data_IF_015674030650
#
_entry.id   IF_015674030650
#
_cell.length_a   1.000
_cell.length_b   1.000
_cell.length_c   1.000
_cell.angle_alpha   90.00
_cell.angle_beta   90.00
_cell.angle_gamma   90.00
#
_symmetry.space_group_name_H-M   'P 1'
#
loop_
_entity.id
_entity.type
_entity.pdbx_description
1 polymer ?
#
# COMPACT_ATOMS: atom_id res chain seq x y z
N UNK A 1 -20.61 -3.55 -11.13
CA UNK A 1 -20.02 -4.06 -10.40
C UNK A 1 -18.83 -5.26 -10.65
N UNK A 2 -17.70 -5.12 -9.60
CA UNK A 2 -16.44 -5.63 -9.87
C UNK A 2 -15.92 -7.45 -8.85
N UNK A 3 -15.78 -7.99 -9.40
CA UNK A 3 -15.12 -9.23 -9.29
C UNK A 3 -14.28 -8.93 -8.47
N UNK A 4 -13.92 -9.80 -6.93
CA UNK A 4 -13.20 -9.87 -5.76
C UNK A 4 -12.29 -11.25 -6.62
N UNK A 5 -11.24 -10.38 -7.48
CA UNK A 5 -10.00 -11.68 -7.14
C UNK A 5 -8.59 -11.35 -6.99
N UNK A 6 -7.73 -12.30 -7.11
CA UNK A 6 -6.09 -12.30 -6.13
C UNK A 6 -5.34 -12.72 -6.87
N UNK A 7 -4.11 -12.55 -6.77
CA UNK A 7 -2.91 -12.41 -7.60
C UNK A 7 -2.60 -13.79 -7.70
N UNK A 8 -2.92 -14.58 -5.70
CA UNK A 8 -2.60 -16.07 -6.32
C UNK A 8 -3.77 -17.31 -5.71
N UNK A 9 -3.87 -17.74 -4.86
CA UNK A 9 -5.13 -18.43 -4.20
C UNK A 9 -5.64 -17.05 -3.15
N UNK A 10 -7.42 -17.46 -3.46
CA UNK A 10 -8.61 -17.03 -2.86
C UNK A 10 -7.97 -17.50 -1.18
N UNK A 11 -8.13 -15.98 -0.09
CA UNK A 11 -7.97 -16.40 0.77
C UNK A 11 -9.17 -17.14 2.15
N UNK A 12 -8.89 -17.75 2.68
CA UNK A 12 -9.89 -18.07 3.70
C UNK A 12 -10.79 -17.24 4.08
N UNK A 13 -11.94 -17.20 4.14
CA UNK A 13 -12.82 -16.01 4.68
C UNK A 13 -13.34 -15.15 3.80
N UNK A 14 -12.73 -14.66 2.51
CA UNK A 14 -13.36 -14.27 1.55
C UNK A 14 -13.22 -14.67 0.33
N UNK A 15 -14.44 -14.94 -0.23
CA UNK A 15 -14.95 -15.54 -1.59
C UNK A 15 -14.81 -14.47 -2.49
N UNK A 16 -14.20 -15.56 -3.87
CA UNK A 16 -14.72 -14.66 -5.29
C UNK A 16 -15.91 -14.05 -5.04
N UNK A 17 -16.28 -12.97 -5.19
CA UNK A 17 -17.70 -12.57 -5.09
C UNK A 17 -18.01 -11.39 -5.65
N UNK A 18 -18.70 -11.01 -6.15
CA UNK A 18 -19.20 -9.98 -7.49
C UNK A 18 -19.59 -8.83 -6.18
N UNK A 19 -18.82 -7.40 -6.33
CA UNK A 19 -18.95 -6.42 -4.90
C UNK A 19 -19.49 -5.44 -5.98
N UNK A 20 -20.27 -4.35 -5.53
CA UNK A 20 -20.53 -2.88 -5.98
C UNK A 20 -19.65 -2.20 -5.82
N UNK A 21 -18.59 -1.71 -5.26
CA UNK A 21 -17.59 -0.93 -4.73
C UNK A 21 -16.50 -1.05 -5.91
N UNK A 22 -15.47 -0.10 -5.62
CA UNK A 22 -14.17 -0.35 -6.58
C UNK A 22 -12.59 -0.46 -5.58
N UNK A 23 -11.76 -0.95 -6.29
CA UNK A 23 -10.29 -1.01 -5.66
C UNK A 23 -9.58 -0.08 -6.36
N UNK A 24 -9.14 1.54 -5.70
CA UNK A 24 -8.48 1.92 -6.74
C UNK A 24 -6.65 2.21 -5.66
N UNK A 25 -5.80 2.32 -6.51
CA UNK A 25 -4.45 2.16 -5.42
C UNK A 25 -3.39 3.21 -6.59
N UNK A 26 -2.75 3.84 -5.84
CA UNK A 26 -2.07 5.27 -6.08
C UNK A 26 -1.11 4.79 -5.67
N UNK A 27 0.11 4.63 -6.60
CA UNK A 27 1.82 4.21 -6.18
C UNK A 27 2.53 5.20 -6.77
N UNK A 28 3.43 5.04 -6.63
CA UNK A 28 4.82 6.09 -6.73
C UNK A 28 6.04 5.98 -5.56
N UNK A 29 6.91 6.73 -5.91
CA UNK A 29 7.69 7.26 -4.86
C UNK A 29 7.28 8.21 -3.86
N UNK A 30 8.64 8.66 -2.73
CA UNK A 30 8.31 9.51 -1.91
C UNK A 30 8.19 10.93 -2.33
N UNK A 31 7.54 12.06 -2.34
CA UNK A 31 7.70 13.40 -2.61
C UNK A 31 6.98 13.38 -4.24
N UNK A 32 6.11 12.27 -4.67
CA UNK A 32 5.58 12.41 -6.37
C UNK A 32 4.21 12.78 -6.43
N UNK A 33 3.47 12.95 -5.10
CA UNK A 33 2.18 14.01 -5.16
C UNK A 33 0.76 12.76 -4.79
N UNK A 34 1.24 11.83 -4.31
CA UNK A 34 0.19 10.57 -3.77
C UNK A 34 -1.00 11.58 -2.90
N UNK A 35 0.06 12.15 -2.17
CA UNK A 35 -1.43 12.16 -0.55
C UNK A 35 -2.04 13.46 -1.29
N UNK A 36 -1.41 14.42 -2.24
CA UNK A 36 -2.10 15.44 -2.81
C UNK A 36 -3.58 14.69 -3.92
N UNK A 37 -2.95 13.90 -4.45
CA UNK A 37 -3.70 13.07 -5.56
C UNK A 37 -5.11 12.51 -4.84
N UNK A 38 -4.86 11.59 -4.18
CA UNK A 38 -5.89 11.10 -3.35
C UNK A 38 -6.41 12.19 -2.69
N UNK A 39 -6.14 12.64 -2.27
CA UNK A 39 -6.99 14.03 -1.31
C UNK A 39 -8.25 14.40 -2.53
N UNK A 40 -7.57 15.00 -3.84
CA UNK A 40 -8.28 15.15 -4.71
C UNK A 40 -9.12 14.52 -5.12
N UNK A 41 -9.05 13.29 -5.06
CA UNK A 41 -9.52 12.21 -6.04
C UNK A 41 -10.75 11.98 -5.15
N UNK A 42 -10.37 11.51 -3.78
CA UNK A 42 -11.21 11.74 -2.02
C UNK A 42 -12.93 12.56 -2.80
N UNK A 43 -12.26 13.92 -2.49
CA UNK A 43 -13.13 14.93 -2.59
C UNK A 43 -14.09 15.08 -3.67
N UNK A 44 -13.29 14.62 -5.10
CA UNK A 44 -13.68 14.56 -6.30
C UNK A 44 -15.12 13.42 -6.47
N UNK A 45 -14.65 11.95 -6.22
CA UNK A 45 -15.58 11.28 -5.90
C UNK A 45 -16.69 11.18 -5.05
N UNK A 46 -16.14 12.19 -3.73
CA UNK A 46 -17.53 12.30 -2.84
C UNK A 46 -18.60 13.53 -2.77
N UNK A 47 -17.53 14.91 -4.08
CA UNK A 47 -18.96 15.19 -4.76
C UNK A 47 -19.68 14.67 -5.75
N UNK A 48 -19.18 13.73 -6.47
CA UNK A 48 -20.29 13.15 -7.18
C UNK A 48 -21.38 11.72 -6.55
N UNK A 49 -21.03 11.97 -5.05
CA UNK A 49 -21.80 10.70 -4.38
C UNK A 49 -21.48 9.40 -4.03
N UNK A 50 -20.22 9.40 -4.35
CA UNK A 50 -19.35 7.61 -3.97
C UNK A 50 -19.43 8.13 -2.33
N UNK A 51 -19.28 7.07 -1.29
CA UNK A 51 -18.93 7.00 -0.06
C UNK A 51 -17.12 6.64 -0.56
N UNK A 52 -16.36 7.15 0.42
CA UNK A 52 -14.61 7.14 0.15
C UNK A 52 -13.98 6.42 1.32
N UNK A 53 -13.77 5.43 1.25
CA UNK A 53 -12.23 4.46 2.30
C UNK A 53 -10.96 5.25 1.47
N UNK A 54 -10.41 5.70 2.12
CA UNK A 54 -8.76 5.89 2.57
C UNK A 54 -7.95 4.97 3.49
N UNK A 55 -7.14 4.55 2.85
CA UNK A 55 -6.34 3.61 3.41
C UNK A 55 -5.12 4.00 2.68
N UNK A 56 -3.65 3.56 3.82
CA UNK A 56 -2.45 3.15 3.12
C UNK A 56 -1.69 2.56 4.61
N UNK A 57 -0.03 2.45 3.62
CA UNK A 57 0.83 1.47 4.89
C UNK A 57 0.48 1.78 5.93
N UNK A 58 0.87 0.73 6.92
CA UNK A 58 0.80 1.13 8.36
C UNK A 58 -0.38 1.79 8.94
N UNK A 59 -1.75 1.31 8.58
CA UNK A 59 -2.43 1.87 9.27
C UNK A 59 -3.43 0.90 9.61
N UNK A 60 -2.90 -0.15 9.69
CA UNK A 60 -3.61 -1.73 10.91
C UNK A 60 -3.60 -1.46 12.18
N UNK A 61 -4.54 -1.51 13.32
CA UNK A 61 -5.06 -0.91 14.34
C UNK A 61 -3.60 -2.10 14.98
N UNK A 62 -3.90 -3.16 14.58
CA UNK A 62 -2.76 -4.36 14.78
C UNK A 62 -1.25 -3.98 14.97
N UNK A 63 -1.32 -3.94 13.32
CA UNK A 63 0.77 -3.69 13.01
C UNK A 63 0.94 -2.70 13.22
N UNK A 64 0.24 -1.73 12.65
CA UNK A 64 1.06 -0.23 12.20
C UNK A 64 1.91 0.27 13.48
N UNK A 65 1.52 0.35 14.64
CA UNK A 65 2.25 0.96 15.94
C UNK A 65 3.48 0.41 15.91
N UNK A 66 3.99 -0.85 15.85
CA UNK A 66 4.67 -2.42 15.58
C UNK A 66 5.65 -2.05 14.69
N UNK A 67 5.15 -1.73 13.37
CA UNK A 67 6.13 -1.47 12.20
C UNK A 67 7.07 -0.15 12.62
N UNK A 68 5.80 1.08 13.08
CA UNK A 68 6.69 2.11 12.95
C UNK A 68 7.68 2.24 14.69
N UNK A 69 7.76 1.41 15.48
CA UNK A 69 8.46 1.27 16.35
C UNK A 69 9.64 0.26 15.59
N UNK A 70 9.85 -0.72 15.10
CA UNK A 70 10.56 -1.49 14.54
C UNK A 70 11.39 -0.60 13.71
N UNK A 71 10.93 0.03 12.42
CA UNK A 71 11.18 1.19 11.26
C UNK A 71 12.31 2.16 12.21
N UNK A 72 11.97 2.87 13.56
CA UNK A 72 12.83 3.98 14.33
C UNK A 72 13.92 3.16 15.06
N UNK A 73 13.59 2.32 15.15
CA UNK A 73 14.89 1.47 15.81
C UNK A 73 15.57 0.29 15.13
N UNK A 74 15.45 0.14 14.11
CA UNK A 74 15.90 -0.73 13.00
C UNK A 74 16.40 -2.10 13.52
N UNK A 75 15.35 -2.05 14.36
CA UNK A 75 15.00 -3.13 15.43
C UNK A 75 14.76 -5.27 14.53
N UNK A 76 14.39 -4.58 13.24
CA UNK A 76 13.99 -5.79 12.43
C UNK A 76 14.46 -6.10 11.22
N UNK A 77 15.29 -7.17 10.95
CA UNK A 77 15.72 -7.72 9.57
C UNK A 77 14.80 -7.77 8.60
N UNK A 78 15.25 -7.31 7.19
CA UNK A 78 14.33 -6.69 5.86
C UNK A 78 13.53 -7.98 6.05
N UNK A 79 13.84 -9.35 6.14
CA UNK A 79 13.06 -10.33 5.66
C UNK A 79 11.17 -10.26 6.93
N UNK A 80 11.76 -10.12 8.04
CA UNK A 80 11.06 -10.05 9.13
C UNK A 80 10.37 -8.92 9.20
N UNK A 81 10.79 -7.89 8.91
CA UNK A 81 10.03 -6.35 8.25
C UNK A 81 8.97 -6.29 7.22
N UNK A 82 9.10 -7.37 6.32
CA UNK A 82 8.14 -7.68 4.97
C UNK A 82 7.27 -8.59 5.24
N UNK A 83 7.46 -9.69 6.05
CA UNK A 83 6.40 -10.70 6.67
C UNK A 83 5.10 -9.48 7.69
N UNK A 84 6.49 -8.52 8.16
CA UNK A 84 5.25 -7.60 9.32
C UNK A 84 4.09 -6.59 8.74
N UNK A 85 4.62 -5.98 7.30
CA UNK A 85 3.97 -5.55 6.55
C UNK A 85 2.48 -6.83 5.75
N UNK A 86 2.99 -7.53 5.28
CA UNK A 86 1.92 -8.84 5.27
C UNK A 86 1.25 -8.68 6.27
N UNK A 87 1.41 -8.94 7.52
CA UNK A 87 0.38 -8.68 9.01
C UNK A 87 -0.92 -7.31 8.47
N UNK A 88 0.06 -6.54 8.30
CA UNK A 88 -0.54 -5.33 8.24
C UNK A 88 -1.71 -4.94 7.03
N UNK A 89 -1.01 -5.54 6.21
CA UNK A 89 -1.83 -5.51 5.05
C UNK A 89 -3.22 -6.23 4.79
N UNK A 90 -2.94 -7.77 5.17
CA UNK A 90 -4.40 -8.80 5.34
C UNK A 90 -5.31 -8.04 6.51
N UNK A 91 -4.69 -7.72 8.16
CA UNK A 91 -5.90 -6.75 8.87
C UNK A 91 -6.17 -5.44 8.38
N UNK A 92 -5.86 -4.92 7.46
CA UNK A 92 -6.57 -3.84 7.12
C UNK A 92 -7.64 -4.39 5.41
N UNK A 93 -7.17 -5.62 4.96
CA UNK A 93 -7.73 -6.06 3.85
C UNK A 93 -9.07 -6.61 4.39
N UNK A 94 -8.67 -7.51 5.65
CA UNK A 94 -10.08 -8.23 6.06
C UNK A 94 -10.96 -7.25 6.96
N UNK A 95 -10.61 -6.35 7.40
CA UNK A 95 -11.51 -5.43 8.31
C UNK A 95 -11.98 -4.22 7.47
N UNK A 96 -11.26 -3.73 6.73
CA UNK A 96 -11.50 -2.64 6.02
C UNK A 96 -11.60 -1.97 4.67
N UNK A 97 -11.29 -2.73 3.97
CA UNK A 97 -10.94 -2.36 2.30
C UNK A 97 -12.00 -3.46 1.96
N UNK A 98 -12.05 -5.09 2.41
CA UNK A 98 -13.13 -5.85 1.51
C UNK A 98 -14.76 -5.26 2.20
N UNK A 99 -14.81 -4.80 3.63
CA UNK A 99 -15.96 -4.41 3.96
C UNK A 99 -16.60 -3.69 3.23
N UNK A 100 -15.67 -2.57 2.96
CA UNK A 100 -15.80 -1.22 2.10
C UNK A 100 -16.16 -1.69 0.64
N UNK A 101 -15.86 -2.33 -0.08
CA UNK A 101 -16.30 -2.84 -0.92
C UNK A 101 -17.05 -3.72 -1.27
N UNK A 102 -17.85 -4.06 -0.11
CA UNK A 102 -18.81 -4.92 -0.09
C UNK A 102 -20.38 -3.45 0.15
N UNK A 103 -20.06 -3.20 0.63
CA UNK A 103 -20.92 -1.95 0.76
C UNK A 103 -21.34 -0.72 -0.25
N UNK A 104 -20.08 -1.07 -1.48
CA UNK A 104 -19.99 0.18 -2.02
C UNK A 104 -19.32 1.10 -2.48
N UNK A 105 -18.49 1.22 -1.57
CA UNK A 105 -17.40 2.68 -1.48
C UNK A 105 -16.29 1.81 -2.22
N UNK A 106 -16.13 2.97 -2.07
CA UNK A 106 -14.32 3.32 -3.52
C UNK A 106 -13.35 2.99 -1.98
N UNK A 107 -12.67 2.82 -2.27
CA UNK A 107 -11.13 1.91 -1.66
C UNK A 107 -10.23 2.58 -2.29
N UNK A 108 -10.16 4.09 -1.90
CA UNK A 108 -8.61 4.48 -2.40
C UNK A 108 -7.24 4.17 -1.33
N UNK A 109 -6.44 3.49 -2.33
CA UNK A 109 -4.79 2.84 -1.38
C UNK A 109 -3.79 3.65 -1.51
N UNK A 110 -3.45 4.32 -0.66
CA UNK A 110 -1.79 5.15 -0.77
C UNK A 110 -0.98 3.87 -0.34
N UNK A 111 -0.21 3.46 -1.61
CA UNK A 111 1.02 2.19 -1.76
C UNK A 111 0.27 0.91 -1.31
N UNK A 112 0.47 -0.02 -2.17
CA UNK A 112 -0.10 -1.55 -1.94
C UNK A 112 1.13 -2.28 -1.93
N UNK A 113 1.04 -3.60 -2.23
CA UNK A 113 1.96 -4.71 -2.41
C UNK A 113 2.74 -4.48 -3.04
N UNK A 114 2.59 -3.40 -4.37
CA UNK A 114 3.73 -3.27 -4.96
C UNK A 114 4.85 -2.47 -4.52
N UNK A 115 4.71 -1.16 -3.62
CA UNK A 115 5.60 -0.87 -2.69
C UNK A 115 6.20 -1.66 -2.25
N UNK A 116 5.87 -2.76 -1.26
CA UNK A 116 6.72 -3.68 -0.46
C UNK A 116 7.44 -4.24 -1.05
N UNK A 117 7.11 -5.20 -1.91
CA UNK A 117 7.94 -5.72 -3.08
C UNK A 117 8.74 -5.19 -4.01
N UNK A 118 8.44 -4.22 -4.48
CA UNK A 118 10.14 -2.74 -4.77
C UNK A 118 11.12 -2.79 -4.23
N UNK A 119 10.39 -2.53 -2.73
CA UNK A 119 11.60 -2.03 -1.92
C UNK A 119 12.06 -3.17 -1.52
N UNK A 120 11.84 -4.55 -1.52
CA UNK A 120 12.68 -5.98 -0.93
C UNK A 120 13.13 -6.36 -2.12
N UNK A 121 12.84 -6.08 -2.97
CA UNK A 121 13.75 -6.47 -4.55
C UNK A 121 15.10 -5.27 -4.48
N UNK A 122 14.71 -4.32 -4.17
CA UNK A 122 16.19 -3.52 -4.29
C UNK A 122 17.01 -3.98 -3.14
N UNK A 123 16.15 -4.44 -1.83
CA UNK A 123 17.49 -4.48 -0.84
C UNK A 123 17.60 -6.45 -0.61
N UNK A 124 17.51 -6.85 -1.87
CA UNK A 124 17.79 -8.24 -1.99
C UNK A 124 17.30 -9.46 -1.64
N UNK A 125 16.34 -9.32 -1.39
CA UNK A 125 15.07 -10.28 -0.83
C UNK A 125 14.66 -11.02 -2.07
N UNK A 126 15.14 -12.48 -2.49
CA UNK A 126 14.49 -12.65 -3.35
C UNK A 126 13.38 -12.87 -4.32
N UNK A 127 13.46 -12.54 -5.19
CA UNK A 127 12.38 -12.26 -6.30
C UNK A 127 11.39 -13.46 -7.03
N UNK A 128 10.44 -13.14 -6.31
CA UNK A 128 9.17 -14.54 -6.10
C UNK A 128 8.92 -14.84 -5.29
N UNK A 129 9.61 -14.62 -3.72
CA UNK A 129 9.03 -15.11 -2.33
C UNK A 129 8.10 -13.80 -2.53
N UNK A 130 8.39 -12.55 -2.34
CA UNK A 130 7.66 -12.17 -1.74
C UNK A 130 6.27 -11.89 -2.60
N UNK A 131 6.02 -12.27 -4.34
CA UNK A 131 5.22 -12.73 -4.82
C UNK A 131 4.21 -13.59 -4.33
N UNK A 132 4.58 -14.41 -3.65
CA UNK A 132 4.11 -16.33 -3.00
C UNK A 132 3.54 -15.42 -1.94
N UNK A 133 4.10 -14.65 -1.12
CA UNK A 133 3.51 -14.19 0.17
C UNK A 133 2.61 -13.23 -0.21
N UNK A 134 2.52 -12.03 -0.88
CA UNK A 134 1.24 -11.61 -0.88
C UNK A 134 0.19 -12.15 -1.89
N UNK A 135 0.37 -13.19 -2.41
CA UNK A 135 -0.93 -14.18 -3.18
C UNK A 135 -2.08 -13.77 -2.62
N UNK A 136 -2.49 -13.62 -1.51
CA UNK A 136 -3.81 -13.67 -1.08
C UNK A 136 -4.24 -11.64 -1.30
N UNK A 137 -3.65 -11.29 -2.12
CA UNK A 137 -3.79 -9.74 -2.40
C UNK A 137 -4.69 -9.60 -3.06
N UNK A 138 -6.00 -9.16 -3.10
CA UNK A 138 -6.80 -8.14 -4.25
C UNK A 138 -6.29 -7.95 -4.92
N UNK A 139 -6.55 -8.17 -6.45
CA UNK A 139 -6.21 -7.80 -7.38
C UNK A 139 -7.28 -6.35 -7.75
N UNK A 140 -6.44 -4.84 -7.69
CA UNK A 140 -6.87 -3.52 -7.67
C UNK A 140 -8.10 -3.65 -8.99
N UNK A 141 -9.03 -2.87 -9.25
CA UNK A 141 -9.45 -2.36 -9.89
C UNK A 141 -8.44 -1.01 -11.30
N UNK A 142 -7.68 -0.35 -10.20
CA UNK A 142 -7.32 0.54 -10.85
C UNK A 142 -5.81 0.57 -10.41
N UNK A 143 -4.90 0.74 -11.15
CA UNK A 143 -3.62 1.31 -10.23
C UNK A 143 -2.97 2.38 -10.79
N UNK A 144 -3.03 3.75 -10.23
CA UNK A 144 -2.46 4.90 -10.77
C UNK A 144 -0.87 4.59 -10.22
N UNK A 145 0.17 4.61 -11.33
CA UNK A 145 1.23 4.95 -10.94
C UNK A 145 1.93 6.49 -11.44
N UNK A 146 1.88 7.27 -10.30
CA UNK A 146 2.73 9.00 -10.28
C UNK A 146 4.02 8.45 -10.36
N UNK A 147 4.66 8.84 -11.65
CA UNK A 147 6.45 8.69 -12.05
C UNK A 147 6.29 10.41 -12.41
N UNK A 148 7.43 10.49 -11.93
CA UNK A 148 8.47 11.30 -11.87
C UNK A 148 9.98 11.72 -11.33
N UNK A 149 10.59 11.78 -12.12
CA UNK A 149 12.52 11.34 -12.50
C UNK A 149 12.55 11.83 -11.02
N UNK A 150 13.76 11.55 -11.00
CA UNK A 150 14.86 11.72 -9.73
C UNK A 150 15.24 13.45 -9.39
N UNK A 151 15.47 13.96 -10.42
CA UNK A 151 15.68 15.16 -10.42
C UNK A 151 14.76 15.90 -10.33
N UNK A 152 14.17 15.80 -10.11
CA UNK A 152 12.33 16.93 -9.93
C UNK A 152 11.99 16.57 -8.59
N UNK A 153 12.16 15.04 -8.38
CA UNK A 153 11.50 14.51 -6.65
C UNK A 153 12.47 15.18 -5.51
N UNK A 154 13.92 14.86 -5.68
CA UNK A 154 14.94 15.53 -4.92
C UNK A 154 14.93 17.01 -4.09
N UNK A 155 14.51 17.70 -5.11
CA UNK A 155 13.92 19.37 -4.42
C UNK A 155 12.69 18.98 -3.48
N UNK A 156 11.86 18.29 -3.79
CA UNK A 156 10.46 18.30 -3.12
C UNK A 156 10.69 17.37 -1.67
N UNK A 157 11.05 16.61 -1.99
CA UNK A 157 11.85 15.57 -0.59
C UNK A 157 12.38 16.42 0.59
N UNK A 158 13.51 16.88 -0.17
CA UNK A 158 14.21 17.78 0.78
C UNK A 158 14.15 19.17 1.14
N UNK A 159 13.07 19.50 0.56
CA UNK A 159 12.50 20.77 1.05
C UNK A 159 11.32 20.65 2.33
N UNK A 160 10.80 19.67 2.59
CA UNK A 160 10.04 19.07 3.58
C UNK A 160 10.76 18.62 4.80
N UNK A 161 11.83 17.32 4.44
CA UNK A 161 12.60 16.82 5.34
C UNK A 161 14.24 16.61 5.19
N UNK A 162 15.00 15.89 5.71
CA UNK A 162 16.35 15.60 6.11
C UNK A 162 15.51 13.79 5.75
N UNK A 163 16.45 13.17 4.47
CA UNK A 163 16.29 11.71 4.76
C UNK A 163 16.19 11.11 6.09
N UNK A 164 15.80 10.15 6.09
CA UNK A 164 15.55 9.03 7.27
C UNK A 164 16.48 7.67 6.46
N UNK A 165 17.10 7.13 7.63
CA UNK A 165 17.67 6.04 7.40
C UNK A 165 17.50 4.85 6.12
N UNK A 166 16.17 4.98 6.05
CA UNK A 166 15.64 4.02 4.53
C UNK A 166 15.62 5.22 3.35
N UNK A 167 15.37 6.49 3.43
CA UNK A 167 15.52 7.00 2.37
C UNK A 167 17.03 7.48 2.18
N UNK A 168 18.16 7.86 2.73
CA UNK A 168 19.19 7.97 2.64
C UNK A 168 20.00 7.03 1.83
N UNK A 169 19.53 5.33 1.87
CA UNK A 169 20.04 4.05 1.92
C UNK A 169 21.09 3.96 2.83
N UNK A 170 21.24 4.12 4.18
CA UNK A 170 22.30 3.84 5.22
C UNK A 170 21.96 2.18 5.65
N UNK A 171 20.90 1.71 4.89
CA UNK A 171 20.49 0.34 5.49
C UNK A 171 21.05 -0.63 4.05
N UNK A 172 21.87 0.06 3.67
CA UNK A 172 22.87 -0.75 2.78
C UNK A 172 24.79 -0.98 3.00
N UNK A 173 24.72 0.19 4.14
CA UNK A 173 26.10 0.33 4.13
C UNK A 173 26.41 -0.94 5.11
#
# INVERSE_FOLDING_TARGET
MSTLSFYGHTPPGIGAESVPGRLIVIEGTDGVGRSTQIAMLQEWLEAEGYAVLVTGFRRSELAASGIDRAMRGNTLDALTLNLFYATDFWDRMEKSIVPALRTGMVALVDRYIFSIIARARVRGVPTGWLDDVFEFALVPDRVLFLDVDVEHLLPRVLSVRQLDHWESGEDFL
#
